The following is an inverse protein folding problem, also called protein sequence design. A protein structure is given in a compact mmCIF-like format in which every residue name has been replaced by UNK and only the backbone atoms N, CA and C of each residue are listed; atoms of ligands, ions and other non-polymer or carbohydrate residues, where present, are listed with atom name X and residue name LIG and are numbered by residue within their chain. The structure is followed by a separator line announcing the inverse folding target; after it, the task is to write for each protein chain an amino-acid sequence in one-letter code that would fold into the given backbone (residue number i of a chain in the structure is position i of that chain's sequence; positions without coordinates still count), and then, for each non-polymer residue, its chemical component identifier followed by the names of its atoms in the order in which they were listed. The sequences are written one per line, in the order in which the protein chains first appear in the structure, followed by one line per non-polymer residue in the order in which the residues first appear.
data_IF_890747896487
#
_entry.id   IF_890747896487
#
_cell.length_a   1.000
_cell.length_b   1.000
_cell.length_c   1.000
_cell.angle_alpha   90.00
_cell.angle_beta   90.00
_cell.angle_gamma   90.00
#
_symmetry.space_group_name_H-M   'P 1'
#
loop_
_entity.id
_entity.type
_entity.pdbx_description
1 polymer ?
#
# COMPACT_ATOMS: atom_id res chain seq x y z
N UNK A 1 5.60 -4.94 -10.01
CA UNK A 1 3.96 -5.64 -9.33
C UNK A 1 4.39 -5.33 -7.81
N UNK A 2 5.09 -4.22 -7.81
CA UNK A 2 5.33 -3.20 -6.42
C UNK A 2 4.35 -2.10 -7.52
N UNK A 3 3.67 -1.46 -7.23
CA UNK A 3 3.03 -0.06 -7.47
C UNK A 3 4.46 0.60 -6.54
N UNK A 4 5.95 1.21 -7.98
CA UNK A 4 6.32 2.03 -7.75
C UNK A 4 5.87 3.03 -6.20
N UNK A 5 6.26 2.78 -5.45
CA UNK A 5 5.82 3.76 -4.30
C UNK A 5 7.23 4.44 -4.52
N UNK A 6 7.26 5.74 -5.58
CA UNK A 6 8.41 6.55 -5.50
C UNK A 6 8.11 7.11 -4.13
N UNK A 7 8.46 6.49 -3.07
CA UNK A 7 8.70 7.03 -1.90
C UNK A 7 10.04 8.05 -1.96
N UNK A 8 9.72 8.86 -2.30
CA UNK A 8 10.45 10.71 -1.88
C UNK A 8 10.37 10.02 -0.14
N UNK A 9 11.55 9.13 -0.15
CA UNK A 9 11.64 8.87 1.54
C UNK A 9 12.73 10.60 1.50
N UNK A 10 12.23 11.45 1.68
CA UNK A 10 12.53 12.96 2.30
C UNK A 10 13.73 12.53 3.42
N UNK A 11 14.80 12.28 3.25
CA UNK A 11 15.34 12.53 4.84
C UNK A 11 15.57 13.41 4.86
N UNK A 12 14.35 13.79 6.14
CA UNK A 12 14.51 14.48 6.88
C UNK A 12 15.33 14.71 8.11
N UNK A 13 16.37 13.75 7.88
CA UNK A 13 17.91 14.14 8.76
C UNK A 13 17.78 15.66 9.00
N UNK A 14 17.15 15.96 10.14
CA UNK A 14 17.47 16.76 10.77
C UNK A 14 18.59 16.83 11.62
N UNK A 15 19.51 17.60 11.66
CA UNK A 15 20.53 17.19 12.20
C UNK A 15 20.18 18.05 13.94
N UNK A 16 20.30 16.48 14.39
CA UNK A 16 20.07 16.63 16.28
C UNK A 16 20.35 15.04 16.71
N UNK A 17 20.53 15.20 17.48
CA UNK A 17 21.02 14.17 18.38
C UNK A 17 19.85 12.77 18.82
N UNK A 18 18.66 13.50 18.01
CA UNK A 18 17.73 11.70 18.06
C UNK A 18 18.04 10.50 16.95
N UNK A 19 17.85 10.19 17.24
CA UNK A 19 18.45 8.95 15.92
C UNK A 19 16.46 8.18 15.26
N UNK A 20 16.86 9.11 14.02
CA UNK A 20 15.99 9.39 13.47
C UNK A 20 15.42 7.50 12.60
N UNK A 21 14.43 7.00 12.81
CA UNK A 21 14.15 5.37 12.42
C UNK A 21 13.54 5.92 10.88
N UNK A 22 13.46 5.35 9.85
CA UNK A 22 13.00 5.22 8.66
C UNK A 22 12.56 3.83 8.72
N UNK A 23 11.41 3.64 8.11
CA UNK A 23 10.60 2.08 7.44
C UNK A 23 10.38 2.19 6.35
N UNK A 24 10.08 0.99 5.95
CA UNK A 24 9.67 0.95 4.03
C UNK A 24 8.92 -0.22 4.28
N UNK A 25 7.96 -0.71 4.16
CA UNK A 25 7.17 -1.75 3.89
C UNK A 25 7.30 -2.30 2.91
N UNK A 26 7.34 -3.62 2.32
CA UNK A 26 7.07 -4.51 1.69
C UNK A 26 6.02 -5.02 1.30
N UNK A 27 5.12 -5.14 0.25
CA UNK A 27 3.74 -5.51 0.31
C UNK A 27 3.93 -7.13 -0.55
N UNK A 28 4.51 -8.10 -0.13
CA UNK A 28 4.47 -9.38 -0.39
C UNK A 28 3.46 -10.32 -0.43
N UNK A 29 1.80 -9.38 -0.01
CA UNK A 29 1.01 -10.84 0.08
C UNK A 29 -0.51 -9.58 -0.15
N UNK A 30 -1.51 -10.32 -0.97
CA UNK A 30 -2.86 -10.03 -0.37
C UNK A 30 -3.51 -8.54 -1.37
N UNK A 31 -2.27 -7.91 -2.53
CA UNK A 31 -2.38 -7.62 -3.57
C UNK A 31 -3.31 -7.82 -4.60
N UNK A 32 -4.71 -8.06 -4.43
CA UNK A 32 -5.46 -8.37 -5.14
C UNK A 32 -5.49 -7.53 -6.78
N UNK A 33 -5.63 -8.02 -7.96
CA UNK A 33 -6.08 -7.18 -9.18
C UNK A 33 -6.50 -6.14 -9.44
N UNK A 34 -8.02 -5.99 -8.88
CA UNK A 34 -8.96 -5.04 -8.47
C UNK A 34 -8.77 -4.30 -7.01
N UNK A 35 -9.09 -2.69 -7.20
CA UNK A 35 -8.89 -1.92 -5.98
C UNK A 35 -9.94 -2.27 -4.85
N UNK A 36 -11.16 -2.74 -5.55
CA UNK A 36 -12.49 -3.05 -4.70
C UNK A 36 -11.96 -4.23 -4.33
N UNK A 37 -11.41 -5.11 -3.63
CA UNK A 37 -10.98 -6.11 -3.31
C UNK A 37 -11.29 -7.54 -4.13
N UNK A 38 -11.26 -7.82 -4.88
CA UNK A 38 -11.79 -8.96 -6.74
C UNK A 38 -10.51 -9.35 -7.35
N UNK A 39 -10.68 -9.81 -7.64
CA UNK A 39 -9.59 -10.43 -8.55
C UNK A 39 -8.58 -11.72 -7.90
N UNK A 40 -7.83 -12.33 -8.49
CA UNK A 40 -6.62 -12.80 -8.46
C UNK A 40 -5.40 -12.10 -7.70
N UNK A 41 -4.58 -12.45 -6.45
CA UNK A 41 -3.68 -12.15 -6.18
C UNK A 41 -2.36 -11.70 -7.01
N UNK A 42 -2.22 -11.20 -7.48
CA UNK A 42 -0.99 -10.60 -8.35
C UNK A 42 0.38 -11.22 -8.60
N UNK A 43 0.50 -11.24 -7.61
CA UNK A 43 2.13 -12.48 -6.38
C UNK A 43 1.83 -13.82 -7.19
N UNK A 44 0.38 -14.66 -6.71
CA UNK A 44 0.44 -15.53 -7.05
C UNK A 44 -0.16 -15.90 -8.76
N UNK A 45 -0.73 -14.73 -9.14
CA UNK A 45 -0.55 -14.91 -10.42
C UNK A 45 0.21 -15.31 -11.67
N UNK A 46 1.52 -14.34 -10.81
CA UNK A 46 2.83 -13.87 -11.55
C UNK A 46 3.49 -15.41 -11.05
N UNK A 47 3.79 -15.88 -10.23
CA UNK A 47 3.98 -17.19 -9.80
C UNK A 47 3.83 -18.33 -10.83
N UNK A 48 2.13 -18.47 -11.00
CA UNK A 48 1.84 -19.38 -11.66
C UNK A 48 1.97 -18.91 -13.36
N UNK A 49 2.27 -18.27 -13.54
CA UNK A 49 2.58 -17.73 -15.28
C UNK A 49 4.20 -18.48 -15.33
N UNK A 50 4.74 -18.02 -14.35
CA UNK A 50 6.32 -18.15 -14.54
C UNK A 50 6.66 -19.70 -14.28
N UNK A 51 6.07 -20.11 -13.09
CA UNK A 51 6.15 -21.49 -12.64
C UNK A 51 6.96 -21.81 -11.48
N UNK A 52 6.77 -20.40 -10.65
CA UNK A 52 7.70 -20.05 -9.46
C UNK A 52 6.96 -19.97 -8.50
N UNK A 53 7.58 -20.22 -7.30
CA UNK A 53 6.79 -19.95 -5.52
C UNK A 53 6.85 -18.69 -5.53
N UNK A 54 5.77 -17.99 -4.61
CA UNK A 54 5.36 -17.22 -4.82
C UNK A 54 6.80 -15.98 -4.15
N UNK A 55 7.33 -16.74 -3.01
CA UNK A 55 8.48 -15.54 -1.91
C UNK A 55 9.70 -15.89 -3.34
N UNK A 56 9.72 -16.46 -4.68
CA UNK A 56 10.13 -16.67 -5.34
C UNK A 56 10.62 -15.39 -6.43
N UNK A 57 9.42 -15.01 -6.64
CA UNK A 57 8.64 -14.02 -7.40
C UNK A 57 9.09 -12.51 -6.61
N UNK A 58 8.51 -12.63 -4.92
CA UNK A 58 8.36 -11.44 -4.01
C UNK A 58 10.09 -11.12 -4.27
N UNK A 59 11.01 -12.18 -3.93
CA UNK A 59 12.43 -12.11 -3.52
C UNK A 59 13.15 -11.45 -4.72
N UNK A 60 12.73 -12.02 -6.01
CA UNK A 60 13.20 -11.25 -7.58
C UNK A 60 13.06 -9.74 -7.30
N UNK A 61 12.02 -9.22 -7.55
CA UNK A 61 11.65 -8.25 -6.97
C UNK A 61 11.75 -7.22 -6.46
N UNK A 62 12.28 -7.89 -5.10
CA UNK A 62 12.92 -7.09 -4.28
C UNK A 62 14.30 -6.63 -4.18
N UNK A 63 14.73 -7.54 -5.07
CA UNK A 63 16.47 -7.15 -5.10
C UNK A 63 16.60 -6.49 -6.22
N UNK A 64 15.73 -6.81 -7.50
CA UNK A 64 15.55 -5.60 -8.25
C UNK A 64 15.45 -4.01 -7.38
N UNK A 65 14.61 -3.98 -6.84
CA UNK A 65 13.92 -3.04 -6.33
C UNK A 65 15.19 -2.16 -5.53
N UNK A 66 15.91 -2.98 -4.67
CA UNK A 66 16.91 -2.25 -4.12
C UNK A 66 18.26 -2.02 -4.84
N UNK A 67 18.24 -2.73 -5.96
CA UNK A 67 19.45 -2.02 -6.72
C UNK A 67 18.91 -0.72 -7.77
N UNK A 68 17.86 -0.54 -7.69
CA UNK A 68 17.74 0.53 -8.46
C UNK A 68 17.45 2.03 -7.60
N UNK A 69 17.30 1.44 -6.07
CA UNK A 69 17.82 2.41 -5.05
C UNK A 69 18.75 2.69 -4.42
N UNK A 70 19.89 2.01 -5.12
CA UNK A 70 21.23 2.12 -4.43
C UNK A 70 21.94 2.98 -6.17
N UNK A 71 21.63 2.48 -7.05
CA UNK A 71 21.62 3.15 -8.26
C UNK A 71 21.39 4.89 -7.92
N UNK A 72 20.08 4.87 -7.40
CA UNK A 72 19.75 6.31 -7.13
C UNK A 72 20.95 6.95 -6.06
N UNK A 73 21.14 6.06 -5.66
CA UNK A 73 22.19 6.62 -4.29
C UNK A 73 21.02 7.12 -3.37
N UNK A 74 19.86 6.55 -3.07
CA UNK A 74 18.70 6.40 -1.66
C UNK A 74 19.59 5.79 -0.32
N UNK A 75 19.41 6.34 0.54
CA UNK A 75 19.79 5.30 1.74
C UNK A 75 18.74 4.44 2.25
N UNK A 76 19.11 3.26 2.20
CA UNK A 76 18.24 2.21 3.45
C UNK A 76 17.91 2.37 4.06
N UNK A 77 16.38 2.08 4.06
CA UNK A 77 15.96 2.15 5.72
C UNK A 77 16.68 1.46 6.50
N UNK A 78 16.26 1.72 7.92
CA UNK A 78 16.06 1.12 9.08
C UNK A 78 16.05 -0.29 9.38
N UNK A 79 14.47 0.01 9.08
CA UNK A 79 13.79 -1.23 8.85
C UNK A 79 12.90 -1.58 7.94
N UNK A 80 12.98 -2.96 7.00
CA UNK A 80 11.88 -3.17 5.98
C UNK A 80 10.82 -4.27 6.18
N UNK A 81 10.10 -4.10 7.17
CA UNK A 81 8.90 -4.86 7.19
C UNK A 81 8.33 -5.48 6.20
N UNK A 82 7.72 -7.29 5.89
CA UNK A 82 7.14 -7.40 4.74
C UNK A 82 5.78 -7.79 5.57
N UNK A 83 4.97 -7.83 4.95
CA UNK A 83 3.79 -8.15 5.40
C UNK A 83 3.29 -9.57 6.01
N UNK A 84 3.92 -10.38 4.80
CA UNK A 84 3.74 -11.59 5.44
C UNK A 84 4.52 -11.93 7.43
N UNK A 85 5.63 -11.57 6.64
CA UNK A 85 6.50 -11.63 8.15
C UNK A 85 5.59 -11.08 9.58
N UNK A 86 4.39 -10.22 9.62
CA UNK A 86 4.07 -9.87 10.38
C UNK A 86 2.02 -10.00 10.20
N UNK A 87 1.76 -11.26 10.04
CA UNK A 87 0.05 -11.33 10.04
C UNK A 87 -0.12 -11.53 11.58
N UNK A 88 0.50 -11.93 12.81
CA UNK A 88 0.21 -12.05 13.97
C UNK A 88 -0.23 -10.79 14.56
N UNK A 89 0.48 -9.35 14.04
CA UNK A 89 -0.16 -8.24 14.46
C UNK A 89 -1.08 -7.97 13.75
N UNK A 90 -0.76 -8.15 12.55
CA UNK A 90 -2.38 -7.73 11.64
C UNK A 90 -3.92 -8.81 12.17
N UNK A 91 -3.92 -9.53 12.51
CA UNK A 91 -4.77 -10.79 13.33
C UNK A 91 -4.93 -9.84 14.53
N UNK A 92 -3.92 -9.12 15.27
CA UNK A 92 -4.35 -8.74 16.79
C UNK A 92 -5.08 -7.29 16.48
N UNK A 93 -4.59 -6.71 15.44
CA UNK A 93 -5.16 -5.22 14.60
C UNK A 93 -6.39 -5.62 14.40
N UNK A 94 -6.86 -6.24 13.62
CA UNK A 94 -7.98 -6.74 13.24
C UNK A 94 -9.11 -6.81 14.74
N UNK A 95 -8.49 -7.81 15.68
CA UNK A 95 -9.04 -8.25 16.95
C UNK A 95 -9.58 -6.92 17.61
N UNK A 96 -8.37 -5.61 17.92
CA UNK A 96 -8.81 -4.47 18.22
C UNK A 96 -10.30 -3.57 18.12
N UNK A 97 -9.72 -3.79 16.15
CA UNK A 97 -11.03 -2.53 15.65
C UNK A 97 -12.76 -3.65 15.43
N UNK A 98 -12.19 -4.77 15.59
CA UNK A 98 -13.41 -5.25 15.97
C UNK A 98 -14.09 -5.16 17.43
N UNK A 99 -13.52 -5.05 18.59
CA UNK A 99 -13.84 -5.04 20.17
C UNK A 99 -14.08 -3.27 19.62
N UNK A 100 -13.23 -2.45 19.24
CA UNK A 100 -13.95 -1.06 19.22
C UNK A 100 -15.25 -1.38 17.93
N UNK A 101 -16.19 -2.02 17.98
CA UNK A 101 -16.72 -2.05 17.02
C UNK A 101 -17.23 -1.64 15.92
N UNK A 102 -15.98 -1.52 15.44
CA UNK A 102 -15.85 -0.92 13.92
C UNK A 102 -15.77 -1.33 12.83
N UNK A 103 -15.38 -3.01 13.14
CA UNK A 103 -15.56 -3.88 12.13
C UNK A 103 -16.14 -4.97 12.22
N UNK A 104 -16.84 -6.00 11.22
CA UNK A 104 -18.12 -7.23 11.55
C UNK A 104 -17.20 -8.30 10.29
N UNK A 105 -17.77 -9.59 11.28
CA UNK A 105 -17.43 -10.73 9.89
C UNK A 105 -18.33 -10.93 9.09
N UNK A 106 -17.78 -11.58 8.12
CA UNK A 106 -19.38 -12.28 6.90
C UNK A 106 -18.13 -12.98 6.39
N UNK A 107 -18.80 -14.14 6.39
CA UNK A 107 -18.42 -15.38 5.09
C UNK A 107 -17.11 -15.32 5.34
N UNK A 108 -16.51 -15.64 6.33
CA UNK A 108 -14.91 -16.07 7.19
C UNK A 108 -13.92 -14.50 6.56
N UNK A 109 -14.74 -13.25 6.21
CA UNK A 109 -13.96 -12.51 5.88
C UNK A 109 -14.41 -11.47 7.50
N UNK A 110 -13.53 -10.52 7.13
CA UNK A 110 -13.72 -9.14 8.10
C UNK A 110 -13.43 -7.61 7.38
N UNK A 111 -14.53 -7.11 7.21
CA UNK A 111 -14.57 -5.88 6.56
C UNK A 111 -14.84 -5.15 7.62
N UNK A 112 -14.00 -3.61 7.28
CA UNK A 112 -13.99 -2.44 8.19
C UNK A 112 -15.48 -1.47 7.75
N UNK A 113 -16.25 -1.44 9.21
CA UNK A 113 -17.53 -0.62 8.63
C UNK A 113 -17.48 0.91 8.53
N UNK A 114 -17.33 1.36 7.35
CA UNK A 114 -17.04 2.54 6.96
C UNK A 114 -17.89 3.32 7.67
N UNK A 115 -19.32 2.72 7.35
CA UNK A 115 -20.09 4.18 7.85
C UNK A 115 -20.67 4.42 9.27
N UNK A 116 -20.35 3.57 9.76
CA UNK A 116 -20.64 3.31 11.30
C UNK A 116 -19.16 4.29 12.23
N UNK A 117 -18.07 4.18 11.48
CA UNK A 117 -16.62 4.80 11.83
C UNK A 117 -17.02 6.43 11.35
N UNK A 118 -17.92 6.49 10.28
CA UNK A 118 -18.05 7.77 9.84
C UNK A 118 -19.65 8.30 10.58
N UNK A 119 -19.82 7.82 11.45
CA UNK A 119 -20.74 8.83 12.66
C UNK A 119 -20.73 9.79 13.11
N UNK A 120 -19.15 9.90 13.39
CA UNK A 120 -18.28 10.88 13.96
C UNK A 120 -17.85 11.73 13.09
N UNK A 121 -18.33 11.53 11.66
CA UNK A 121 -17.20 12.16 10.84
C UNK A 121 -16.34 12.28 10.25
N UNK A 122 -15.99 11.20 10.57
CA UNK A 122 -14.03 10.92 10.63
C UNK A 122 -13.35 10.64 9.14
N UNK A 123 -14.13 9.79 8.40
CA UNK A 123 -13.58 9.05 7.69
C UNK A 123 -13.13 10.68 6.27
N UNK A 124 -12.26 9.91 5.34
CA UNK A 124 -11.70 10.51 4.38
C UNK A 124 -11.35 12.21 4.83
N UNK A 125 -10.87 12.47 5.90
CA UNK A 125 -10.50 13.65 6.33
C UNK A 125 -8.63 13.85 6.06
N UNK A 126 -7.90 12.96 4.96
CA UNK A 126 -7.00 13.40 4.89
C UNK A 126 -7.06 13.73 3.14
N UNK A 127 -7.93 12.99 2.38
CA UNK A 127 -8.06 13.11 1.26
C UNK A 127 -9.26 14.46 0.90
N UNK A 128 -10.40 14.89 1.53
CA UNK A 128 -11.69 15.73 1.37
C UNK A 128 -12.17 14.88 0.96
N UNK A 129 -12.53 13.66 0.80
CA UNK A 129 -13.81 13.38 0.21
C UNK A 129 -14.95 13.11 1.29
N UNK A 130 -15.93 12.63 0.77
CA UNK A 130 -16.80 13.00 1.39
C UNK A 130 -17.55 11.59 1.47
N UNK A 131 -18.10 10.40 2.25
CA UNK A 131 -18.98 9.33 2.37
C UNK A 131 -20.17 9.30 1.55
N UNK A 132 -21.06 10.20 1.76
CA UNK A 132 -22.01 10.29 0.62
C UNK A 132 -21.73 10.44 -0.80
N UNK A 133 -20.53 11.29 -1.04
CA UNK A 133 -20.09 11.45 -2.67
C UNK A 133 -19.32 9.92 -3.00
N UNK A 134 -19.14 8.92 -2.57
CA UNK A 134 -18.78 7.49 -2.57
C UNK A 134 -19.90 6.89 -2.65
N UNK A 135 -20.61 6.84 -2.14
CA UNK A 135 -22.44 6.08 -1.81
C UNK A 135 -22.49 6.63 -3.47
N UNK A 136 -22.79 7.47 -3.62
CA UNK A 136 -23.43 7.74 -5.14
C UNK A 136 -22.38 7.42 -6.14
N UNK A 137 -21.50 7.31 -6.61
CA UNK A 137 -20.99 6.64 -7.35
C UNK A 137 -20.69 4.86 -7.16
N UNK A 138 -20.65 4.35 -6.08
CA UNK A 138 -20.66 3.42 -6.07
C UNK A 138 -22.30 2.53 -6.34
N UNK A 139 -22.97 3.43 -6.62
CA UNK A 139 -24.65 2.65 -6.89
C UNK A 139 -24.33 1.81 -8.62
N UNK A 140 -23.65 1.89 -9.15
CA UNK A 140 -22.77 1.91 -10.65
C UNK A 140 -22.19 0.02 -10.78
N UNK A 141 -21.77 -0.32 -9.22
CA UNK A 141 -21.47 -1.50 -9.14
C UNK A 141 -22.04 -2.63 -8.37
N UNK A 142 -22.73 -3.21 -9.18
CA UNK A 142 -23.85 -4.21 -8.71
C UNK A 142 -23.27 -5.55 -9.32
N UNK A 143 -23.17 -5.99 -7.22
CA UNK A 143 -23.44 -8.12 -7.78
C UNK A 143 -21.74 -8.46 -7.15
N UNK A 144 -21.87 -9.02 -5.89
CA UNK A 144 -21.06 -10.63 -5.03
C UNK A 144 -20.30 -9.76 -4.19
N UNK A 145 -20.15 -8.61 -3.59
CA UNK A 145 -19.33 -8.34 -2.29
C UNK A 145 -20.37 -8.87 -1.51
N UNK A 146 -19.65 -9.57 -0.53
CA UNK A 146 -19.87 -10.33 1.17
C UNK A 146 -20.04 -9.18 2.18
N UNK A 147 -20.18 -7.52 1.46
CA UNK A 147 -19.97 -6.07 2.21
C UNK A 147 -21.24 -5.80 2.36
N UNK A 148 -21.32 -5.12 3.75
CA UNK A 148 -22.57 -4.47 4.14
C UNK A 148 -22.72 -3.52 3.16
N UNK A 149 -21.96 -2.39 2.97
CA UNK A 149 -21.88 -1.52 2.41
C UNK A 149 -20.42 -1.33 1.04
N UNK A 150 -21.38 -0.84 -0.22
CA UNK A 150 -19.72 -0.79 -0.85
C UNK A 150 -18.61 -0.19 -0.75
N UNK A 151 -18.80 0.67 0.12
CA UNK A 151 -16.87 1.63 0.84
C UNK A 151 -16.60 0.79 1.90
N UNK A 152 -17.14 -0.30 2.79
CA UNK A 152 -16.87 -1.12 3.40
C UNK A 152 -15.25 -1.85 2.59
N UNK A 153 -14.05 -1.69 3.54
CA UNK A 153 -12.85 -2.50 3.10
C UNK A 153 -12.45 -3.69 3.60
N UNK A 154 -11.66 -4.57 3.10
CA UNK A 154 -11.15 -5.86 3.57
C UNK A 154 -10.02 -5.59 4.54
N UNK A 155 -10.51 -6.03 5.67
CA UNK A 155 -9.35 -6.28 6.84
C UNK A 155 -8.59 -7.77 6.77
N UNK A 156 -9.77 -8.68 6.73
CA UNK A 156 -8.94 -9.95 6.20
C UNK A 156 -10.25 -10.11 5.41
N UNK A 157 -9.42 -11.35 4.31
CA UNK A 157 -10.12 -11.83 3.32
C UNK A 157 -9.73 -13.43 3.43
N UNK A 158 -11.35 -14.28 3.05
CA UNK A 158 -11.10 -15.76 3.17
C UNK A 158 -10.31 -16.07 1.72
N UNK A 159 -9.76 -16.70 2.21
CA UNK A 159 -9.25 -17.87 0.66
C UNK A 159 -10.10 -18.59 0.75
N UNK A 160 -9.79 -18.37 -1.17
CA UNK A 160 -10.77 -19.51 -1.61
C UNK A 160 -9.61 -20.93 -2.14
N UNK A 161 -9.81 -22.25 -2.50
CA UNK A 161 -9.29 -23.60 -2.74
C UNK A 161 -8.02 -23.01 -3.23
N UNK A 162 -8.06 -22.11 -4.34
CA UNK A 162 -7.13 -21.81 -5.49
C UNK A 162 -6.10 -20.60 -5.28
N UNK A 163 -5.96 -20.19 -3.68
CA UNK A 163 -5.50 -19.35 -3.45
C UNK A 163 -4.04 -20.26 -2.81
N UNK A 164 -2.92 -19.90 -3.12
CA UNK A 164 -1.55 -19.97 -2.77
C UNK A 164 -0.94 -20.18 -1.39
N UNK A 165 -1.36 -18.60 -1.02
CA UNK A 165 -0.62 -17.75 -0.17
C UNK A 165 -1.72 -17.50 0.74
N UNK A 166 -2.04 -18.25 2.23
CA UNK A 166 -3.34 -17.86 3.17
C UNK A 166 -2.54 -18.53 4.12
N UNK A 167 -3.24 -17.94 4.88
CA UNK A 167 -2.88 -17.99 7.12
C UNK A 167 -3.53 -18.49 7.43
N UNK A 168 -3.57 -19.52 8.87
CA UNK A 168 -5.09 -19.77 9.49
C UNK A 168 -5.37 -18.01 10.55
N UNK A 169 -6.90 -17.98 10.82
CA UNK A 169 -6.72 -16.78 11.68
C UNK A 169 -8.41 -17.34 12.34
N UNK A 170 -8.79 -16.29 13.14
CA UNK A 170 -10.15 -16.64 14.45
C UNK A 170 -10.86 -17.01 13.53
N UNK A 171 -11.29 -16.31 11.96
CA UNK A 171 -11.97 -16.19 11.24
C UNK A 171 -12.14 -17.49 9.96
N UNK A 172 -11.00 -18.03 9.97
CA UNK A 172 -10.83 -18.90 8.96
C UNK A 172 -9.64 -18.64 8.11
N UNK A 173 -9.56 -19.81 7.03
CA UNK A 173 -8.19 -19.11 6.34
C UNK A 173 -8.08 -18.27 5.42
N UNK A 174 -7.51 -17.28 5.69
CA UNK A 174 -7.36 -16.59 4.71
C UNK A 174 -6.07 -15.38 4.59
N UNK A 175 -6.18 -14.28 3.98
CA UNK A 175 -4.90 -13.10 4.33
C UNK A 175 -5.53 -11.96 4.49
N UNK A 176 -4.46 -10.98 4.19
CA UNK A 176 -4.51 -9.91 5.24
C UNK A 176 -5.42 -8.83 4.17
N UNK A 177 -5.72 -7.55 4.72
CA UNK A 177 -6.30 -6.82 3.32
C UNK A 177 -4.90 -5.69 3.48
N UNK A 178 -4.76 -5.41 2.35
CA UNK A 178 -3.71 -4.13 2.11
C UNK A 178 -3.54 -2.85 2.93
N UNK A 179 -4.58 -2.70 3.10
CA UNK A 179 -4.59 -1.17 4.03
C UNK A 179 -3.94 -1.50 5.32
N UNK A 180 -4.32 -2.74 6.02
CA UNK A 180 -3.96 -3.10 7.30
C UNK A 180 -2.30 -3.27 7.36
N UNK A 181 -1.76 -3.81 6.49
CA UNK A 181 -0.71 -4.67 6.76
C UNK A 181 0.56 -2.85 6.63
N UNK A 182 0.39 -1.81 6.35
CA UNK A 182 0.97 -0.50 6.90
C UNK A 182 0.47 -0.33 7.92
N UNK A 183 -0.44 -0.51 8.74
CA UNK A 183 -1.41 0.31 9.83
C UNK A 183 -0.40 -0.98 11.41
N UNK A 184 -0.53 -1.88 10.73
CA UNK A 184 -0.15 -2.90 11.85
C UNK A 184 1.53 -2.80 12.01
N UNK A 185 1.80 -2.78 11.04
CA UNK A 185 3.63 -2.72 10.56
C UNK A 185 4.54 -0.96 10.69
N UNK A 186 3.48 -0.49 10.43
CA UNK A 186 4.09 1.05 11.40
C UNK A 186 4.32 1.45 12.86
N UNK A 187 3.09 0.62 13.31
CA UNK A 187 2.67 0.99 14.92
C UNK A 187 3.56 -0.17 15.66
N UNK A 188 4.05 -1.30 14.93
CA UNK A 188 5.08 -2.13 15.93
C UNK A 188 6.42 -1.30 15.92
N UNK A 189 6.70 -0.81 14.75
CA UNK A 189 8.20 -0.22 14.63
C UNK A 189 8.34 1.27 15.20
N UNK A 190 7.17 1.90 14.88
CA UNK A 190 7.05 3.38 14.62
C UNK A 190 6.49 3.77 16.17
N UNK A 191 5.98 3.07 16.63
CA UNK A 191 4.73 3.59 17.73
C UNK A 191 3.32 3.72 16.91
N UNK A 192 2.89 4.55 18.19
CA UNK A 192 1.01 4.67 17.97
C UNK A 192 1.04 6.05 17.30
N UNK A 193 1.97 6.86 17.28
CA UNK A 193 2.10 7.94 16.53
C UNK A 193 3.40 8.40 16.41
N UNK A 194 3.94 8.72 14.97
CA UNK A 194 5.00 9.11 14.57
C UNK A 194 5.34 10.09 13.59
N UNK A 195 6.45 10.41 13.00
CA UNK A 195 6.32 12.03 12.69
C UNK A 195 5.83 12.10 11.44
N UNK A 196 6.06 11.36 10.40
CA UNK A 196 5.68 11.60 8.81
C UNK A 196 5.73 10.08 8.06
N UNK A 197 4.77 10.17 7.25
CA UNK A 197 3.64 9.06 6.90
C UNK A 197 4.41 9.59 5.23
N UNK A 198 4.55 8.95 4.56
CA UNK A 198 5.08 9.19 2.80
C UNK A 198 3.97 8.07 2.13
N UNK A 199 3.94 8.60 1.19
CA UNK A 199 3.66 7.58 -0.26
C UNK A 199 2.99 8.56 -1.75
N UNK A 200 2.84 7.69 -2.47
CA UNK A 200 2.73 8.55 -3.85
C UNK A 200 0.65 9.20 -3.97
N UNK A 201 0.77 10.22 -4.53
CA UNK A 201 -0.83 10.63 -4.71
C UNK A 201 -1.62 9.51 -4.67
N UNK A 202 -1.28 8.51 -5.46
CA UNK A 202 -2.56 7.49 -5.46
C UNK A 202 -2.55 6.72 -4.33
N UNK A 203 -2.08 6.87 -2.92
CA UNK A 203 -1.94 6.38 -2.16
C UNK A 203 -2.91 7.30 -0.95
N UNK A 204 -2.92 8.82 -1.44
CA UNK A 204 -4.20 9.45 -0.10
C UNK A 204 -5.18 9.16 -0.42
N UNK A 205 -5.83 8.42 -0.96
CA UNK A 205 -7.34 7.75 -0.97
C UNK A 205 -7.03 6.62 -1.95
N UNK A 206 -8.02 5.36 -1.52
CA UNK A 206 -8.49 5.66 -0.12
C UNK A 206 -7.33 4.88 0.72
N UNK A 207 -6.16 4.55 0.56
CA UNK A 207 -5.19 3.48 1.08
C UNK A 207 -4.80 4.51 2.93
N UNK A 208 -4.23 5.79 2.37
CA UNK A 208 -4.13 6.65 3.59
C UNK A 208 -5.43 6.73 4.73
N UNK A 209 -6.25 7.33 3.24
CA UNK A 209 -7.79 7.36 4.98
C UNK A 209 -7.89 6.12 5.47
N UNK A 210 -8.09 4.94 4.86
CA UNK A 210 -8.00 3.72 5.14
C UNK A 210 -7.13 3.28 6.65
N UNK A 211 -5.72 3.99 6.44
CA UNK A 211 -4.93 3.35 7.59
C UNK A 211 -5.33 4.64 8.63
N UNK A 212 -5.71 5.77 8.52
CA UNK A 212 -5.66 6.70 9.86
C UNK A 212 -7.36 5.94 10.27
N UNK A 213 -8.60 5.69 8.97
CA UNK A 213 -9.33 4.97 10.18
C UNK A 213 -9.68 4.06 11.29
N UNK A 214 -8.31 2.87 10.67
CA UNK A 214 -7.62 1.83 11.08
C UNK A 214 -7.34 2.06 12.52
N UNK A 215 -6.26 2.96 12.50
CA UNK A 215 -5.36 3.75 13.55
C UNK A 215 -6.52 4.44 14.82
N UNK A 216 -7.02 4.89 14.40
CA UNK A 216 -8.34 6.05 15.14
C UNK A 216 -9.64 5.19 15.63
N UNK A 217 -9.54 3.86 15.36
CA UNK A 217 -10.45 2.39 15.61
C UNK A 217 -9.72 1.67 16.90
N UNK A 218 -8.61 1.28 16.18
CA UNK A 218 -7.83 0.88 17.83
C UNK A 218 -7.26 2.04 18.70
N UNK A 219 -6.76 3.26 18.27
CA UNK A 219 -6.38 4.28 19.46
C UNK A 219 -6.74 4.67 19.53
N UNK A 220 -8.07 5.46 19.06
CA UNK A 220 -8.45 7.06 18.56
C UNK A 220 -7.28 7.91 18.19
N UNK A 221 -6.66 7.70 17.85
CA UNK A 221 -5.45 8.73 17.32
C UNK A 221 -4.86 8.66 15.61
N UNK A 222 -5.06 9.66 15.04
CA UNK A 222 -3.98 9.36 13.97
C UNK A 222 -2.80 8.91 14.00
N UNK A 223 -2.28 8.37 13.35
CA UNK A 223 -1.07 7.41 13.43
C UNK A 223 0.15 8.38 12.81
N UNK A 224 -0.05 9.64 12.23
CA UNK A 224 1.26 10.35 11.59
C UNK A 224 0.76 11.85 12.07
N UNK A 225 1.88 12.55 12.30
CA UNK A 225 2.28 13.96 12.54
C UNK A 225 2.01 14.83 10.86
N UNK A 226 2.39 14.45 10.12
CA UNK A 226 2.48 14.84 8.40
C UNK A 226 2.57 13.52 7.52
N UNK A 227 1.57 14.12 6.68
CA UNK A 227 1.37 13.05 5.64
C UNK A 227 1.94 13.74 4.63
N UNK A 228 2.68 13.27 3.69
CA UNK A 228 3.50 13.35 2.64
C UNK A 228 2.82 12.68 1.48
N UNK A 229 3.20 13.45 0.04
CA UNK A 229 2.53 12.59 -1.54
C UNK A 229 3.44 13.40 -2.16
N UNK A 230 3.53 12.50 -3.09
CA UNK A 230 4.36 13.00 -4.15
C UNK A 230 3.20 12.42 -5.68
N UNK A 231 3.51 13.56 -6.46
CA UNK A 231 2.61 13.22 -7.38
C UNK A 231 3.21 12.62 -8.32
N UNK A 232 2.40 11.74 -9.10
CA UNK A 232 2.40 10.74 -10.70
C UNK A 232 3.89 11.12 -10.88
N UNK A 233 4.44 10.21 -12.15
CA UNK A 233 5.73 10.60 -12.91
C UNK A 233 3.95 10.17 -13.84
N UNK A 234 4.46 11.14 -15.26
CA UNK A 234 3.47 11.35 -16.69
C UNK A 234 4.50 11.47 -17.41
N UNK A 235 4.52 10.84 -18.71
CA UNK A 235 4.85 11.14 -19.97
C UNK A 235 3.93 11.46 -21.19
N UNK A 236 4.65 12.58 -21.73
CA UNK A 236 3.49 13.72 -22.19
C UNK A 236 2.36 14.12 -21.33
N UNK A 237 2.10 14.43 -20.52
CA UNK A 237 1.06 14.69 -19.26
C UNK A 237 0.17 13.40 -19.52
N UNK A 238 0.31 11.94 -19.46
CA UNK A 238 -0.41 11.09 -18.90
C UNK A 238 0.56 10.42 -18.06
N UNK A 239 -0.48 9.77 -17.08
CA UNK A 239 0.12 8.96 -16.08
C UNK A 239 0.86 7.47 -16.72
N UNK A 240 2.13 7.47 -16.28
CA UNK A 240 3.04 6.47 -16.80
C UNK A 240 2.17 5.03 -16.51
N UNK A 241 2.27 4.06 -16.75
CA UNK A 241 1.05 2.94 -16.64
C UNK A 241 1.59 1.37 -17.66
N UNK A 242 1.55 0.43 -17.22
CA UNK A 242 2.04 -0.62 -18.22
C UNK A 242 0.57 -0.97 -19.33
N UNK A 243 -0.62 -0.38 -18.56
CA UNK A 243 -1.60 -0.96 -19.77
C UNK A 243 -2.11 -0.02 -20.80
N UNK A 244 -1.17 1.07 -20.41
CA UNK A 244 -0.89 2.12 -22.20
C UNK A 244 0.14 1.82 -22.66
N UNK A 245 1.13 0.79 -21.92
CA UNK A 245 2.55 0.88 -22.80
C UNK A 245 3.38 2.32 -22.54
N UNK A 246 3.03 3.16 -21.81
CA UNK A 246 3.74 4.33 -21.84
C UNK A 246 4.70 4.52 -20.77
N UNK A 247 5.21 3.18 -20.03
CA UNK A 247 6.52 3.63 -18.63
C UNK A 247 7.75 3.11 -19.71
N UNK A 248 8.70 3.72 -18.31
CA UNK A 248 9.94 3.32 -18.62
C UNK A 248 10.78 3.33 -17.21
N UNK A 249 11.32 2.14 -17.39
CA UNK A 249 12.06 1.46 -16.23
C UNK A 249 13.32 2.46 -16.26
N UNK A 250 13.64 2.65 -14.78
CA UNK A 250 14.91 2.98 -14.46
C UNK A 250 16.54 2.61 -15.35
N UNK A 251 16.27 1.38 -14.91
CA UNK A 251 17.45 0.70 -16.42
C UNK A 251 17.40 1.27 -17.31
N UNK A 252 16.88 1.27 -17.77
CA UNK A 252 16.59 1.82 -19.45
C UNK A 252 16.70 2.90 -19.27
N UNK A 253 17.19 4.02 -18.77
CA UNK A 253 17.03 5.53 -19.24
C UNK A 253 18.74 5.40 -18.47
N UNK A 254 19.02 4.70 -17.55
CA UNK A 254 20.54 4.55 -16.93
C UNK A 254 21.28 3.88 -18.24
N UNK A 255 20.65 2.72 -18.94
CA UNK A 255 21.36 2.44 -19.83
C UNK A 255 21.65 2.94 -21.11
N UNK A 256 20.21 3.40 -21.71
CA UNK A 256 20.42 4.43 -22.99
C UNK A 256 20.01 3.52 -23.84
N UNK A 257 19.68 2.45 -23.56
CA UNK A 257 18.73 1.05 -23.82
C UNK A 257 16.86 1.17 -23.80
N UNK A 258 16.59 2.19 -24.49
CA UNK A 258 15.32 2.58 -24.38
C UNK A 258 14.64 3.27 -26.47
N UNK A 259 13.98 3.32 -26.71
CA UNK A 259 13.37 3.24 -27.79
C UNK A 259 12.95 5.03 -27.73
N UNK A 260 12.92 5.34 -26.86
CA UNK A 260 12.63 7.36 -26.63
C UNK A 260 13.73 7.73 -26.17
N UNK A 261 14.60 7.32 -25.66
CA UNK A 261 15.99 8.07 -25.65
C UNK A 261 16.98 6.96 -26.31
N UNK A 262 17.64 8.32 -26.75
CA UNK A 262 19.01 8.14 -27.88
C UNK A 262 20.70 8.20 -27.18
N UNK A 263 20.14 8.49 -25.49
CA UNK A 263 21.47 8.43 -24.64
C UNK A 263 21.23 8.02 -23.48
N UNK A 264 22.26 7.82 -22.49
CA UNK A 264 22.40 7.22 -21.16
C UNK A 264 22.17 8.41 -20.32
N UNK A 265 21.42 8.48 -19.36
CA UNK A 265 21.39 9.59 -18.06
C UNK A 265 21.35 8.84 -17.13
N UNK A 266 22.77 9.59 -15.94
CA UNK A 266 23.00 9.01 -14.96
C UNK A 266 21.64 9.24 -13.95
N UNK A 267 22.07 8.62 -12.71
CA UNK A 267 20.95 8.29 -11.76
C UNK A 267 20.66 9.53 -11.09
N UNK A 268 21.85 10.36 -10.61
CA UNK A 268 21.77 11.75 -9.95
C UNK A 268 21.02 12.90 -11.57
N UNK A 269 21.00 12.71 -12.36
CA UNK A 269 19.96 13.65 -13.73
C UNK A 269 19.18 13.79 -13.11
N UNK A 270 18.49 12.05 -13.62
CA UNK A 270 17.00 11.81 -13.22
C UNK A 270 16.35 11.73 -11.74
N UNK A 271 17.64 11.94 -11.20
CA UNK A 271 16.89 12.22 -9.68
C UNK A 271 16.64 13.82 -9.58
N UNK A 272 17.52 14.52 -9.82
CA UNK A 272 17.58 15.81 -9.96
C UNK A 272 16.15 16.54 -10.66
N UNK A 273 15.92 15.66 -11.94
CA UNK A 273 14.82 15.88 -12.59
C UNK A 273 13.66 15.92 -11.94
N UNK A 274 13.42 14.73 -11.77
CA UNK A 274 11.90 14.35 -10.67
C UNK A 274 12.00 15.43 -9.22
N UNK A 275 12.93 16.25 -8.62
CA UNK A 275 12.80 17.06 -7.61
C UNK A 275 12.28 18.35 -8.17
N UNK A 276 12.22 18.51 -9.56
CA UNK A 276 12.06 19.84 -10.48
C UNK A 276 10.58 19.63 -10.63
N UNK A 277 10.05 18.87 -10.48
CA UNK A 277 8.51 18.43 -10.98
C UNK A 277 7.73 18.87 -9.65
N UNK A 278 6.79 19.92 -10.25
CA UNK A 278 5.82 20.85 -9.26
C UNK A 278 4.67 20.04 -9.08
#
# INVERSE_FOLDING_TARGET
FFKQKTAYEISACLVGSEMCIRDRNLTDVGHLENDDDSGEDKISKKARIEKLEPMEIVQKYTIDFHKVMEMFNTLPPNIEPTATGHIIEQIDSIKKIIKSGNAYEMNGSVYFDVLKFNEKGKYGKLSGRKVEDMMNNSRLLDGSSDKKNPQDFALWKKAEDNHIMFWNSPWGKGFPGWHLECTSMSKKYLGDYFDIHGGGMDLKFPHHDCEIAQSEAIDNKNPAKYWMHTNMLTMNGKKMSKSIDNFILPNEIFSGNNKIFSKKFSPNVVKFFMYQAH
#
